data_IF_486820510982
#
_entry.id   IF_486820510982
#
_cell.length_a   1.000
_cell.length_b   1.000
_cell.length_c   1.000
_cell.angle_alpha   90.00
_cell.angle_beta   90.00
_cell.angle_gamma   90.00
#
_symmetry.space_group_name_H-M   'P 1'
#
loop_
_entity.id
_entity.type
_entity.pdbx_description
1 polymer ?
#
# COMPACT_ATOMS: atom_id res chain seq x y z
N UNK A 1 5.87 -19.52 16.23
CA UNK A 1 4.97 -19.21 15.02
C UNK A 1 6.16 -20.29 13.80
N UNK A 2 5.08 -21.20 13.41
CA UNK A 2 5.88 -21.78 11.37
C UNK A 2 5.51 -20.45 10.81
N UNK A 3 7.03 -20.56 10.12
CA UNK A 3 6.29 -19.05 9.07
C UNK A 3 5.57 -19.78 7.90
N UNK A 4 4.34 -18.78 8.01
CA UNK A 4 3.63 -18.85 7.10
C UNK A 4 4.47 -18.88 5.81
N UNK A 5 4.13 -20.04 4.80
CA UNK A 5 4.41 -19.95 2.99
C UNK A 5 4.94 -19.00 2.92
N UNK A 6 6.08 -18.76 2.14
CA UNK A 6 6.99 -17.40 1.50
C UNK A 6 6.14 -16.91 0.87
N UNK A 7 5.88 -15.27 1.10
CA UNK A 7 5.14 -14.55 0.28
C UNK A 7 5.43 -14.46 -0.86
N UNK A 8 4.53 -14.69 -1.96
CA UNK A 8 5.03 -14.38 -3.31
C UNK A 8 5.79 -13.23 -3.26
N UNK A 9 6.90 -12.90 -4.90
CA UNK A 9 7.35 -12.20 -4.56
C UNK A 9 6.87 -10.73 -5.63
N UNK A 10 6.88 -9.45 -5.02
CA UNK A 10 6.69 -8.78 -5.52
C UNK A 10 6.47 -8.67 -6.99
N UNK A 11 7.39 -8.71 -7.37
CA UNK A 11 8.00 -9.02 -8.85
C UNK A 11 7.07 -10.04 -9.84
N UNK A 12 6.50 -11.06 -8.80
CA UNK A 12 5.20 -12.31 -9.28
C UNK A 12 4.21 -11.48 -9.15
N UNK A 13 3.95 -10.75 -7.81
CA UNK A 13 2.39 -9.70 -8.02
C UNK A 13 2.09 -8.70 -9.10
N UNK A 14 3.06 -8.24 -9.63
CA UNK A 14 3.54 -7.42 -10.60
C UNK A 14 2.96 -7.71 -11.85
N UNK A 15 3.68 -8.86 -12.38
CA UNK A 15 3.75 -9.46 -13.24
C UNK A 15 2.10 -10.31 -13.51
N UNK A 16 1.43 -10.54 -12.77
CA UNK A 16 -0.03 -10.86 -12.48
C UNK A 16 -0.87 -9.56 -12.58
N UNK A 17 -0.31 -8.15 -12.36
CA UNK A 17 -1.41 -7.07 -12.53
C UNK A 17 -0.67 -6.86 -14.13
N UNK A 18 0.30 -7.24 -14.63
CA UNK A 18 0.33 -6.64 -15.91
C UNK A 18 -0.19 -7.56 -16.94
N UNK A 19 -0.35 -8.88 -16.62
CA UNK A 19 -1.33 -9.83 -17.31
C UNK A 19 -2.89 -9.13 -17.04
N UNK A 20 -3.86 -8.57 -15.81
CA UNK A 20 -4.59 -8.33 -15.64
C UNK A 20 -4.92 -7.02 -16.72
N UNK A 21 -3.83 -6.56 -17.05
CA UNK A 21 -4.35 -5.19 -17.77
C UNK A 21 -4.19 -5.29 -19.00
N UNK A 22 -3.79 -6.10 -19.35
CA UNK A 22 -3.40 -6.89 -21.08
C UNK A 22 -5.37 -7.27 -21.17
N UNK A 23 -6.16 -7.38 -20.32
CA UNK A 23 -7.95 -8.10 -19.99
C UNK A 23 -7.77 -9.55 -19.61
N UNK A 24 -7.07 -10.15 -19.23
CA UNK A 24 -7.37 -11.47 -18.87
C UNK A 24 -7.69 -11.48 -16.94
N UNK A 25 -8.85 -12.44 -17.22
CA UNK A 25 -9.87 -12.45 -15.91
C UNK A 25 -8.97 -13.02 -14.60
N UNK A 26 -9.04 -12.87 -13.35
CA UNK A 26 -8.55 -13.19 -12.17
C UNK A 26 -8.73 -14.79 -12.56
N UNK A 27 -9.63 -15.47 -13.00
CA UNK A 27 -9.87 -16.48 -13.11
C UNK A 27 -9.01 -17.25 -13.92
N UNK A 28 -8.96 -17.03 -15.25
CA UNK A 28 -8.03 -17.59 -16.09
C UNK A 28 -6.24 -17.25 -15.64
N UNK A 29 -6.43 -16.57 -14.71
CA UNK A 29 -4.51 -16.11 -14.20
C UNK A 29 -4.49 -17.47 -13.15
N UNK A 30 -5.68 -17.83 -12.20
CA UNK A 30 -5.46 -18.63 -11.40
C UNK A 30 -5.39 -20.16 -11.72
N UNK A 31 -5.67 -20.31 -13.19
CA UNK A 31 -5.86 -21.37 -14.29
C UNK A 31 -4.64 -21.78 -14.71
N UNK A 32 -3.76 -20.88 -14.86
CA UNK A 32 -2.36 -20.49 -15.34
C UNK A 32 -1.25 -20.56 -14.31
N UNK A 33 -1.58 -19.99 -12.68
CA UNK A 33 -1.00 -19.96 -12.21
C UNK A 33 -0.55 -20.67 -10.78
N UNK A 34 -0.24 -20.74 -9.96
CA UNK A 34 -0.20 -21.31 -8.77
C UNK A 34 -1.34 -20.61 -8.16
N UNK A 35 -1.47 -19.18 -7.50
CA UNK A 35 -2.31 -18.83 -6.72
C UNK A 35 -3.60 -18.97 -7.27
N UNK A 36 -4.45 -19.05 -5.68
CA UNK A 36 -5.63 -18.80 -5.93
C UNK A 36 -6.60 -17.71 -6.40
N UNK A 37 -7.47 -17.51 -7.16
CA UNK A 37 -8.64 -16.85 -7.67
C UNK A 37 -8.61 -15.20 -6.61
N UNK A 38 -8.52 -15.73 -5.30
CA UNK A 38 -9.09 -14.82 -3.78
C UNK A 38 -7.96 -14.25 -4.04
N UNK A 39 -6.48 -14.78 -4.06
CA UNK A 39 -5.11 -13.90 -3.80
C UNK A 39 -4.66 -12.95 -4.80
N UNK A 40 -5.67 -13.45 -6.06
CA UNK A 40 -4.72 -12.30 -7.35
C UNK A 40 -5.79 -11.53 -7.15
N UNK A 41 -7.19 -11.95 -6.59
CA UNK A 41 -8.36 -10.52 -6.46
C UNK A 41 -7.41 -9.88 -5.53
N UNK A 42 -6.77 -10.02 -4.49
CA UNK A 42 -6.15 -9.39 -3.52
C UNK A 42 -5.31 -7.93 -3.79
N UNK A 43 -4.49 -9.11 -4.93
CA UNK A 43 -3.33 -8.36 -5.70
C UNK A 43 -3.93 -7.27 -6.15
N UNK A 44 -4.86 -7.16 -7.07
CA UNK A 44 -5.72 -6.18 -8.30
C UNK A 44 -6.27 -5.31 -7.34
N UNK A 45 -7.16 -5.40 -6.55
CA UNK A 45 -7.39 -4.68 -5.46
C UNK A 45 -6.19 -3.77 -4.98
N UNK A 46 -4.73 -4.45 -4.41
CA UNK A 46 -4.32 -3.70 -4.01
C UNK A 46 -3.34 -2.73 -4.76
N UNK A 47 -3.05 -2.69 -6.21
CA UNK A 47 -2.74 -2.47 -7.15
C UNK A 47 -3.33 -1.51 -7.80
N UNK A 48 -5.29 -1.70 -7.98
CA UNK A 48 -6.14 -0.57 -7.83
C UNK A 48 -5.66 0.71 -7.48
N UNK A 49 -5.77 0.52 -5.57
CA UNK A 49 -5.29 1.25 -4.66
C UNK A 49 -4.06 2.02 -4.96
N UNK A 50 -2.80 1.50 -5.02
CA UNK A 50 -1.78 2.28 -5.34
C UNK A 50 -1.83 2.99 -6.22
N UNK A 51 -2.51 2.42 -7.18
CA UNK A 51 -2.50 3.08 -8.61
C UNK A 51 -3.58 4.32 -8.81
N UNK A 52 -3.95 4.83 -7.40
CA UNK A 52 -4.52 6.14 -7.42
C UNK A 52 -6.23 6.08 -8.47
N UNK A 53 -6.75 4.81 -8.33
CA UNK A 53 -7.93 4.68 -9.10
C UNK A 53 -9.38 4.52 -8.36
N UNK A 54 -8.80 4.55 -7.17
CA UNK A 54 -9.62 4.97 -6.08
C UNK A 54 -9.54 6.00 -5.28
N UNK A 55 -9.61 7.26 -5.64
CA UNK A 55 -9.49 8.33 -3.95
C UNK A 55 -9.95 7.79 -2.66
N UNK A 56 -11.00 6.79 -2.55
CA UNK A 56 -12.03 6.80 -1.15
C UNK A 56 -10.85 5.75 -0.39
N UNK A 57 -9.88 5.32 -1.10
CA UNK A 57 -8.85 4.06 -0.08
C UNK A 57 -7.85 4.36 -0.36
N UNK A 58 -7.11 4.59 1.52
CA UNK A 58 -5.66 4.88 1.50
C UNK A 58 -4.93 4.14 0.51
N UNK A 59 -3.99 4.91 -0.03
CA UNK A 59 -2.52 3.74 -0.65
C UNK A 59 -1.98 3.95 0.31
N UNK A 60 -0.77 2.66 -0.17
CA UNK A 60 0.13 2.07 0.95
C UNK A 60 0.90 3.12 1.13
N UNK A 61 1.24 4.18 0.57
CA UNK A 61 2.25 5.33 0.48
C UNK A 61 1.64 6.20 1.55
N UNK A 62 0.79 6.36 1.73
CA UNK A 62 0.02 7.91 2.68
C UNK A 62 -0.15 7.72 3.77
N UNK A 63 -0.20 6.16 4.06
CA UNK A 63 0.09 6.08 6.15
C UNK A 63 1.06 6.14 6.73
N UNK A 64 2.49 6.97 5.62
CA UNK A 64 4.07 6.81 6.02
C UNK A 64 4.24 8.20 5.91
N UNK A 65 3.62 8.91 4.80
CA UNK A 65 3.63 10.16 4.76
C UNK A 65 2.33 10.94 6.03
N UNK A 66 1.72 10.62 6.38
CA UNK A 66 0.78 11.06 7.48
C UNK A 66 1.95 10.50 8.41
N UNK A 67 2.12 9.57 9.23
CA UNK A 67 3.18 9.26 10.12
C UNK A 67 4.40 10.72 9.88
N UNK A 68 4.96 10.45 9.09
CA UNK A 68 6.10 11.57 9.04
C UNK A 68 5.43 13.11 9.57
N UNK A 69 4.64 13.41 8.45
CA UNK A 69 3.59 14.60 8.97
C UNK A 69 3.48 15.19 10.46
N UNK A 70 2.79 13.82 10.82
CA UNK A 70 2.40 13.86 12.34
C UNK A 70 3.83 14.08 13.23
N UNK A 71 5.01 13.75 12.94
CA UNK A 71 6.14 13.77 13.77
C UNK A 71 6.60 15.20 13.89
N UNK A 72 6.35 15.79 12.44
CA UNK A 72 7.02 17.26 12.52
C UNK A 72 6.29 17.79 13.04
N UNK A 73 5.00 17.99 13.11
CA UNK A 73 3.98 18.86 13.30
C UNK A 73 4.06 19.24 15.05
N UNK A 74 4.31 18.11 15.51
CA UNK A 74 4.67 17.84 16.84
C UNK A 74 5.73 18.59 17.38
N UNK A 75 6.92 18.01 16.55
CA UNK A 75 8.57 18.86 16.96
C UNK A 75 7.73 20.72 16.96
N UNK A 76 7.22 20.75 15.26
CA UNK A 76 6.96 22.52 15.20
C UNK A 76 5.83 22.91 16.31
N UNK A 77 5.21 22.58 16.83
CA UNK A 77 4.44 22.60 17.91
C UNK A 77 5.10 22.98 19.37
N UNK A 78 6.16 22.13 19.24
CA UNK A 78 7.45 22.08 20.61
C UNK A 78 7.85 23.39 20.49
N UNK A 79 8.41 23.63 19.48
CA UNK A 79 9.57 24.91 19.10
C UNK A 79 8.45 26.21 19.45
N UNK A 80 7.69 25.94 18.70
CA UNK A 80 6.40 27.15 19.14
C UNK A 80 6.39 27.49 20.69
N UNK A 81 5.97 26.62 21.45
CA UNK A 81 5.79 26.22 22.90
C UNK A 81 7.05 27.07 23.31
N UNK A 82 7.83 26.79 22.98
CA UNK A 82 9.47 27.00 23.67
C UNK A 82 9.58 28.67 23.36
N UNK A 83 9.13 28.78 22.04
CA UNK A 83 9.82 30.45 21.69
C UNK A 83 8.46 30.75 22.31
N UNK A 84 7.26 31.02 22.40
CA UNK A 84 6.41 31.38 23.60
C UNK A 84 6.44 31.77 24.81
N UNK A 85 7.36 30.32 25.20
CA UNK A 85 7.79 30.63 26.54
C UNK A 85 9.05 32.03 26.97
N UNK A 86 9.78 31.74 25.68
CA UNK A 86 11.17 32.91 25.66
C UNK A 86 10.72 34.03 25.54
N UNK A 87 9.65 34.30 24.77
CA UNK A 87 8.79 35.62 24.64
C UNK A 87 8.07 36.30 25.83
N UNK A 88 7.75 35.97 26.78
CA UNK A 88 7.20 35.75 27.63
C UNK A 88 7.87 36.50 29.21
#
# INVERSE_FOLDING_TARGET
MPRTRNPYSAAFQEQIDDLRRTGRSAEDLARGFEPCVATIYTWIMQAERDGGKRADILSSEEPDELRRLRRENRQLRQELDVLSKAAA
#
